data_IF_865305794108
#
_entry.id   IF_865305794108
#
_cell.length_a   1.000
_cell.length_b   1.000
_cell.length_c   1.000
_cell.angle_alpha   90.00
_cell.angle_beta   90.00
_cell.angle_gamma   90.00
#
_symmetry.space_group_name_H-M   'P 1'
#
loop_
_entity.id
_entity.type
_entity.pdbx_description
1 polymer ?
#
# COMPACT_ATOMS: atom_id res chain seq x y z
N UNK A 1 11.33 -14.66 -41.71
CA UNK A 1 12.38 -13.99 -40.45
C UNK A 1 11.85 -14.27 -39.40
N UNK A 2 11.65 -15.29 -38.43
CA UNK A 2 11.58 -15.16 -37.22
C UNK A 2 12.39 -14.61 -36.14
N UNK A 3 11.44 -13.36 -36.01
CA UNK A 3 11.89 -12.55 -34.49
C UNK A 3 11.27 -13.87 -33.55
N UNK A 4 12.07 -14.48 -33.23
CA UNK A 4 11.93 -15.09 -31.37
C UNK A 4 12.16 -13.79 -30.47
N UNK A 5 11.08 -13.76 -29.91
CA UNK A 5 10.66 -13.16 -28.88
C UNK A 5 11.26 -13.02 -27.58
N UNK A 6 12.52 -13.27 -27.29
CA UNK A 6 13.39 -13.42 -26.00
C UNK A 6 12.70 -13.06 -24.86
N UNK A 7 12.18 -13.91 -23.83
CA UNK A 7 11.43 -13.45 -22.66
C UNK A 7 12.35 -12.72 -22.06
N UNK A 8 11.95 -11.44 -22.11
CA UNK A 8 12.25 -10.28 -20.97
C UNK A 8 12.00 -10.06 -19.91
N UNK A 9 13.14 -10.70 -19.21
CA UNK A 9 13.43 -11.34 -18.33
C UNK A 9 13.13 -10.37 -17.24
N UNK A 10 13.00 -11.44 -16.20
CA UNK A 10 13.03 -11.81 -14.97
C UNK A 10 13.29 -11.27 -13.64
N UNK A 11 14.97 -10.29 -13.98
CA UNK A 11 15.13 -9.27 -12.81
C UNK A 11 14.78 -8.20 -12.60
N UNK A 12 13.63 -7.56 -13.15
CA UNK A 12 13.04 -6.33 -13.12
C UNK A 12 12.22 -6.27 -12.66
N UNK A 13 11.11 -7.37 -13.05
CA UNK A 13 9.58 -7.76 -12.42
C UNK A 13 10.20 -8.34 -10.90
N UNK A 14 11.18 -9.09 -10.70
CA UNK A 14 11.20 -9.32 -9.04
C UNK A 14 11.55 -8.51 -8.43
N UNK A 15 12.39 -7.57 -9.10
CA UNK A 15 12.66 -6.08 -7.62
C UNK A 15 10.97 -5.49 -7.29
N UNK A 16 10.39 -5.49 -8.55
CA UNK A 16 8.79 -4.98 -7.95
C UNK A 16 8.18 -5.88 -7.23
N UNK A 17 8.12 -6.97 -7.56
CA UNK A 17 7.29 -8.09 -6.72
C UNK A 17 7.71 -7.85 -4.95
N UNK A 18 9.17 -7.91 -4.90
CA UNK A 18 9.85 -8.06 -3.74
C UNK A 18 9.59 -6.29 -2.63
N UNK A 19 9.56 -5.40 -3.67
CA UNK A 19 8.98 -3.99 -3.04
C UNK A 19 7.68 -4.40 -2.93
N UNK A 20 6.86 -4.91 -3.79
CA UNK A 20 5.59 -5.13 -3.05
C UNK A 20 4.83 -5.99 -1.87
N UNK A 21 6.04 -6.59 -1.78
CA UNK A 21 6.01 -7.90 -0.64
C UNK A 21 6.79 -6.88 0.75
N UNK A 22 7.55 -5.89 0.33
CA UNK A 22 7.35 -4.85 1.53
C UNK A 22 6.33 -4.03 1.67
N UNK A 23 6.25 -3.76 0.73
CA UNK A 23 4.84 -2.24 1.11
C UNK A 23 3.56 -3.69 2.16
N UNK A 24 3.98 -4.66 2.00
CA UNK A 24 2.28 -5.36 2.22
C UNK A 24 3.11 -5.53 3.90
N UNK A 25 4.11 -5.71 4.14
CA UNK A 25 4.82 -6.31 5.77
C UNK A 25 4.78 -4.50 6.27
N UNK A 26 4.66 -3.80 6.18
CA UNK A 26 4.92 -2.44 6.39
C UNK A 26 3.76 -2.04 6.67
N UNK A 27 2.22 -2.78 6.37
CA UNK A 27 1.18 -2.87 6.92
C UNK A 27 1.07 -3.16 8.36
N UNK A 28 1.37 -3.81 8.72
CA UNK A 28 1.59 -4.56 10.03
C UNK A 28 2.42 -3.47 10.65
N UNK A 29 3.09 -3.11 10.14
CA UNK A 29 3.88 -2.19 11.17
C UNK A 29 3.05 -0.77 11.53
N UNK A 30 2.53 0.10 10.39
CA UNK A 30 1.97 1.23 10.60
C UNK A 30 1.05 0.81 11.47
N UNK A 31 -0.33 -0.55 11.65
CA UNK A 31 -1.00 -0.67 12.04
C UNK A 31 -0.97 -1.07 13.64
N UNK A 32 0.02 -1.96 13.74
CA UNK A 32 0.75 -1.55 15.75
C UNK A 32 0.69 -0.18 15.93
N UNK A 33 1.23 0.51 14.82
CA UNK A 33 1.77 1.92 15.60
C UNK A 33 0.67 2.70 15.93
N UNK A 34 -0.05 2.46 14.77
CA UNK A 34 -1.57 3.79 15.28
C UNK A 34 -2.35 3.13 16.60
N UNK A 35 -2.35 1.73 16.85
CA UNK A 35 -2.52 1.95 18.54
C UNK A 35 -1.62 2.24 19.63
N UNK A 36 -0.45 3.01 19.62
CA UNK A 36 0.33 3.75 20.54
C UNK A 36 0.36 5.00 20.28
N UNK A 37 0.05 5.41 19.61
CA UNK A 37 -0.24 7.18 18.84
C UNK A 37 -0.25 8.14 20.01
N UNK A 38 0.79 9.61 20.30
CA UNK A 38 0.44 10.25 20.66
C UNK A 38 -0.36 11.33 20.71
N UNK A 39 -0.94 10.92 19.38
CA UNK A 39 -1.78 12.38 19.05
C UNK A 39 -3.28 12.00 19.39
N UNK A 40 -3.93 12.98 19.39
CA UNK A 40 -5.33 13.31 20.05
C UNK A 40 -6.57 12.63 19.14
N UNK A 41 -5.97 13.43 17.69
CA UNK A 41 -7.00 12.78 17.16
C UNK A 41 -6.97 11.46 16.27
N UNK A 42 -6.89 10.60 16.75
CA UNK A 42 -6.42 9.09 16.42
C UNK A 42 -7.53 8.46 15.58
N UNK A 43 -7.16 7.88 14.27
CA UNK A 43 -7.68 7.48 13.38
C UNK A 43 -8.81 6.28 13.86
N UNK A 44 -8.28 5.36 14.72
CA UNK A 44 -9.40 4.59 15.46
C UNK A 44 -9.35 4.77 16.94
N UNK A 45 -10.89 4.16 17.23
CA UNK A 45 -11.58 4.92 18.51
C UNK A 45 -10.97 3.76 19.67
N UNK A 46 -10.05 3.33 19.30
CA UNK A 46 -9.31 2.49 20.50
C UNK A 46 -7.52 3.05 20.84
N UNK A 47 -7.24 2.78 21.90
CA UNK A 47 -5.53 3.16 22.06
C UNK A 47 -5.61 2.34 23.37
N UNK A 48 -3.88 1.55 23.45
CA UNK A 48 -2.89 1.44 24.11
C UNK A 48 -2.70 2.66 25.40
N UNK A 49 -2.75 2.27 26.64
CA UNK A 49 -2.15 3.08 27.74
C UNK A 49 -0.91 3.57 27.65
N UNK A 50 0.20 2.95 27.19
CA UNK A 50 1.38 3.58 26.79
C UNK A 50 1.81 3.52 25.17
N UNK A 51 2.10 4.95 24.83
CA UNK A 51 1.98 5.94 23.83
C UNK A 51 3.20 6.46 23.30
N UNK A 52 3.90 6.63 22.36
CA UNK A 52 4.83 6.78 21.79
C UNK A 52 5.02 7.78 20.70
N UNK A 53 5.75 8.91 20.61
CA UNK A 53 6.04 9.67 19.57
C UNK A 53 6.76 8.66 18.27
N UNK A 54 6.76 7.81 18.79
CA UNK A 54 7.82 7.01 17.58
C UNK A 54 6.87 6.48 16.82
N UNK A 55 5.67 6.43 17.55
CA UNK A 55 4.54 5.49 16.85
C UNK A 55 3.97 6.77 15.80
N UNK A 56 4.04 7.94 16.43
CA UNK A 56 3.38 8.58 15.23
C UNK A 56 4.64 9.18 14.17
N UNK A 57 5.52 8.87 14.26
CA UNK A 57 6.48 9.27 13.25
C UNK A 57 6.48 7.95 12.21
N UNK A 58 6.07 6.82 12.67
CA UNK A 58 5.99 5.72 12.05
C UNK A 58 4.83 5.80 11.29
N UNK A 59 3.40 6.29 11.72
CA UNK A 59 2.75 6.25 11.10
C UNK A 59 2.72 7.40 9.63
N UNK A 60 3.25 8.59 10.16
CA UNK A 60 3.48 9.72 9.07
C UNK A 60 4.12 8.90 7.88
N UNK A 61 5.65 8.29 8.37
CA UNK A 61 6.36 7.96 7.63
C UNK A 61 6.09 7.08 6.38
N UNK A 62 5.16 5.88 6.89
CA UNK A 62 5.06 4.99 5.82
C UNK A 62 3.64 5.33 5.47
N UNK A 63 2.95 5.65 5.93
CA UNK A 63 1.70 6.39 5.27
C UNK A 63 2.30 7.22 4.27
N UNK A 64 3.03 7.97 4.40
CA UNK A 64 3.72 8.81 2.94
C UNK A 64 3.90 8.44 1.81
N UNK A 65 4.57 6.99 1.32
CA UNK A 65 4.75 6.51 0.89
C UNK A 65 4.11 5.10 0.44
N UNK A 66 3.61 4.36 1.23
CA UNK A 66 3.24 2.98 1.01
C UNK A 66 2.00 2.93 -0.08
N UNK A 67 1.04 3.82 0.32
CA UNK A 67 0.02 3.64 -0.36
C UNK A 67 0.49 4.32 -2.00
N UNK A 68 1.03 5.35 -2.01
CA UNK A 68 1.77 5.80 -3.36
C UNK A 68 2.43 4.55 -4.54
N UNK A 69 3.27 3.97 -3.54
CA UNK A 69 3.81 2.98 -4.23
C UNK A 69 3.20 1.86 -4.71
N UNK A 70 2.18 1.17 -4.17
CA UNK A 70 1.30 0.45 -4.64
C UNK A 70 0.50 0.65 -5.77
N UNK A 71 0.15 1.85 -5.73
CA UNK A 71 -0.85 2.59 -6.92
C UNK A 71 -0.34 2.67 -8.04
N UNK A 72 1.27 2.89 -8.04
CA UNK A 72 2.13 2.99 -9.37
C UNK A 72 2.45 1.80 -9.40
N UNK A 73 3.02 0.72 -8.59
CA UNK A 73 3.11 -0.62 -8.87
C UNK A 73 2.00 -1.22 -9.64
N UNK A 74 0.53 -1.16 -9.01
CA UNK A 74 -0.62 -1.87 -9.62
C UNK A 74 -1.04 -1.10 -10.93
N UNK A 75 -0.97 0.43 -11.61
CA UNK A 75 -0.93 0.63 -12.53
C UNK A 75 0.25 0.30 -13.65
N UNK A 76 1.38 -0.37 -13.38
CA UNK A 76 2.00 -0.66 -14.09
C UNK A 76 2.09 -2.22 -14.37
N UNK A 77 1.12 -2.85 -13.40
CA UNK A 77 1.40 -4.79 -13.82
C UNK A 77 -0.08 -4.31 -14.28
N UNK A 78 -1.06 -3.65 -14.32
CA UNK A 78 -2.53 -3.36 -15.14
C UNK A 78 -1.65 -2.73 -16.66
N UNK A 79 -1.12 -2.36 -16.90
CA UNK A 79 -0.34 -1.85 -17.92
C UNK A 79 -0.29 -3.19 -18.88
N UNK A 80 1.16 -3.76 -18.07
CA UNK A 80 1.34 -4.74 -18.44
C UNK A 80 0.32 -6.62 -18.48
N UNK A 81 -0.37 -6.49 -18.14
CA UNK A 81 -1.50 -7.23 -18.23
C UNK A 81 -2.27 -7.34 -19.29
N UNK A 82 -2.91 -5.78 -19.52
CA UNK A 82 -3.78 -5.46 -20.92
C UNK A 82 -2.48 -5.66 -21.92
N UNK A 83 -1.21 -5.71 -21.92
CA UNK A 83 -0.33 -5.80 -23.17
C UNK A 83 -0.25 -7.09 -23.30
N UNK A 84 -0.42 -8.30 -22.35
CA UNK A 84 0.26 -9.65 -22.47
C UNK A 84 -1.74 -10.75 -22.61
N UNK A 85 -2.33 -9.85 -22.07
CA UNK A 85 -3.68 -10.55 -22.01
C UNK A 85 -4.97 -9.87 -22.60
N UNK A 86 -4.96 -8.53 -23.56
CA UNK A 86 -5.79 -7.53 -23.42
C UNK A 86 -6.80 -7.11 -22.70
N UNK A 87 -7.67 -6.29 -22.74
CA UNK A 87 -7.82 -5.39 -21.92
C UNK A 87 -8.94 -6.34 -21.35
N UNK A 88 -10.05 -7.16 -21.86
CA UNK A 88 -10.82 -8.26 -21.18
C UNK A 88 -10.52 -9.26 -20.12
N UNK A 89 -9.49 -9.52 -20.65
CA UNK A 89 -7.77 -10.89 -20.01
C UNK A 89 -7.40 -10.19 -18.85
N UNK A 90 -7.08 -9.09 -18.77
CA UNK A 90 -6.89 -7.96 -17.73
C UNK A 90 -8.21 -8.03 -16.79
N UNK A 91 -9.39 -7.76 -17.09
CA UNK A 91 -10.11 -7.57 -16.10
C UNK A 91 -10.72 -8.62 -15.64
N UNK A 92 -11.11 -9.73 -16.32
CA UNK A 92 -11.02 -11.60 -16.00
C UNK A 92 -10.29 -11.63 -14.91
N UNK A 93 -9.16 -11.18 -15.08
CA UNK A 93 -7.74 -11.69 -14.32
C UNK A 93 -8.11 -10.49 -12.66
N UNK A 94 -8.24 -9.70 -12.49
CA UNK A 94 -8.75 -8.62 -11.70
C UNK A 94 -9.94 -9.22 -11.32
N UNK A 95 -11.00 -9.15 -11.66
CA UNK A 95 -12.01 -9.66 -10.96
C UNK A 95 -11.97 -10.71 -10.41
N UNK A 96 -11.25 -11.83 -10.65
CA UNK A 96 -11.26 -13.45 -9.58
C UNK A 96 -9.47 -12.91 -9.14
N UNK A 97 -9.18 -11.96 -8.86
CA UNK A 97 -7.91 -11.95 -8.04
C UNK A 97 -7.82 -10.47 -6.69
N UNK A 98 -9.33 -9.07 -7.77
CA UNK A 98 -9.27 -8.50 -6.34
C UNK A 98 -10.78 -8.94 -5.91
N UNK A 99 -12.05 -8.87 -6.44
CA UNK A 99 -13.34 -8.71 -6.21
C UNK A 99 -13.67 -9.79 -5.71
N UNK A 100 -13.51 -11.12 -6.24
CA UNK A 100 -13.86 -12.34 -5.17
C UNK A 100 -13.31 -12.63 -4.27
N UNK A 101 -12.09 -12.45 -3.98
CA UNK A 101 -11.17 -12.25 -2.83
C UNK A 101 -12.00 -12.02 -1.54
N UNK A 102 -12.11 -9.93 -2.05
CA UNK A 102 -12.54 -9.30 -1.50
C UNK A 102 -13.85 -9.92 -0.94
N UNK A 103 -14.94 -10.47 -2.07
CA UNK A 103 -16.38 -10.82 -1.50
C UNK A 103 -16.53 -12.30 -0.82
N UNK A 104 -15.54 -12.97 -0.98
CA UNK A 104 -15.23 -13.93 0.19
C UNK A 104 -14.67 -14.04 1.39
N UNK A 105 -13.71 -12.78 1.25
CA UNK A 105 -12.83 -12.49 2.33
C UNK A 105 -13.54 -11.59 3.63
N UNK A 106 -14.29 -10.51 3.07
CA UNK A 106 -14.70 -9.40 3.29
C UNK A 106 -15.55 -9.35 4.54
N UNK A 107 -16.70 -10.31 4.43
CA UNK A 107 -17.47 -10.68 5.70
C UNK A 107 -17.13 -11.25 6.69
N UNK A 108 -16.14 -12.29 6.62
CA UNK A 108 -15.92 -12.73 8.01
C UNK A 108 -14.97 -12.12 8.39
N UNK A 109 -13.67 -11.06 7.93
CA UNK A 109 -13.07 -10.45 8.21
C UNK A 109 -13.84 -8.68 9.11
N UNK A 110 -14.73 -8.63 8.33
CA UNK A 110 -15.72 -7.25 9.07
C UNK A 110 -16.27 -7.82 10.02
N UNK A 111 -16.68 -9.13 10.52
CA UNK A 111 -17.17 -9.04 11.43
C UNK A 111 -16.63 -9.47 12.65
N UNK A 112 -15.50 -10.55 12.32
CA UNK A 112 -14.08 -10.91 13.70
C UNK A 112 -13.45 -9.55 14.00
N UNK A 113 -13.05 -8.64 13.19
CA UNK A 113 -12.33 -7.56 13.34
C UNK A 113 -13.07 -6.26 14.22
N UNK A 114 -14.63 -5.87 13.79
CA UNK A 114 -15.45 -5.37 14.64
C UNK A 114 -15.60 -6.28 16.01
N UNK A 115 -15.62 -7.34 16.46
CA UNK A 115 -15.83 -7.86 17.83
C UNK A 115 -14.14 -7.25 18.23
N UNK A 116 -13.65 -7.44 17.93
CA UNK A 116 -11.85 -7.23 18.68
C UNK A 116 -11.91 -6.01 18.60
N UNK A 117 -12.28 -4.89 17.55
CA UNK A 117 -12.68 -3.60 17.56
C UNK A 117 -13.43 -3.27 18.95
N UNK A 118 -14.80 -3.61 19.18
CA UNK A 118 -15.77 -3.44 20.17
C UNK A 118 -14.77 -3.88 21.94
N UNK A 119 -14.13 -5.29 21.60
CA UNK A 119 -13.38 -5.53 23.09
C UNK A 119 -11.82 -4.40 23.33
N UNK A 120 -11.85 -4.08 22.03
CA UNK A 120 -9.91 -3.12 22.85
C UNK A 120 -11.04 -1.76 22.63
N UNK A 121 -12.19 -1.38 22.35
CA UNK A 121 -12.69 -0.20 23.09
C UNK A 121 -13.22 -0.28 24.01
N UNK A 122 -14.01 -0.92 24.39
CA UNK A 122 -14.57 -1.36 25.90
C UNK A 122 -13.39 -1.52 27.30
N UNK A 123 -11.87 -2.18 26.37
CA UNK A 123 -10.62 -2.32 27.32
C UNK A 123 -9.85 -1.13 27.38
N UNK A 124 -10.03 -0.20 26.48
CA UNK A 124 -9.66 1.50 26.55
C UNK A 124 -10.10 2.49 27.31
N UNK A 125 -11.82 2.30 27.96
CA UNK A 125 -12.55 2.96 27.70
C UNK A 125 -12.74 2.74 29.63
N UNK A 126 -12.81 1.76 29.75
CA UNK A 126 -13.42 0.43 31.26
C UNK A 126 -12.16 -0.20 31.95
N UNK A 127 -11.22 -0.25 31.05
CA UNK A 127 -9.64 -0.91 31.90
C UNK A 127 -9.80 -3.01 31.76
N UNK A 128 -11.07 -2.79 31.45
CA UNK A 128 -11.22 -4.48 31.28
C UNK A 128 -11.62 -5.41 30.28
N UNK A 129 -11.84 -6.10 29.92
CA UNK A 129 -12.47 -6.79 28.21
C UNK A 129 -13.76 -7.14 28.17
N UNK A 130 -14.19 -6.33 27.70
CA UNK A 130 -15.80 -6.70 27.28
C UNK A 130 -16.11 -6.14 26.32
N UNK A 131 -18.06 -6.28 26.26
CA UNK A 131 -18.25 -5.55 24.25
C UNK A 131 -19.44 -4.56 24.99
N UNK A 132 -19.42 -4.03 24.90
CA UNK A 132 -20.49 -2.99 25.09
C UNK A 132 -20.87 -1.68 23.88
N UNK A 133 -22.32 -1.82 23.02
CA UNK A 133 -22.46 -1.30 21.97
C UNK A 133 -22.97 -0.15 22.22
N UNK A 134 -22.81 0.28 23.13
CA UNK A 134 -23.31 1.83 23.66
C UNK A 134 -21.62 2.70 23.67
N UNK A 135 -20.76 2.11 24.06
CA UNK A 135 -19.58 2.23 23.50
C UNK A 135 -18.66 2.98 22.29
N UNK A 136 -19.36 2.15 21.27
CA UNK A 136 -19.36 2.08 20.18
C UNK A 136 -19.32 3.54 19.31
N UNK A 137 -18.08 4.03 18.67
CA UNK A 137 -18.59 5.38 18.35
C UNK A 137 -19.16 5.74 17.51
N UNK A 138 -20.08 6.96 18.13
CA UNK A 138 -21.30 7.91 17.48
C UNK A 138 -21.00 8.04 15.91
N UNK A 139 -21.90 7.37 15.33
CA UNK A 139 -21.99 7.48 13.65
C UNK A 139 -21.74 8.85 13.44
N UNK A 140 -20.15 8.90 12.65
CA UNK A 140 -20.26 10.57 11.73
C UNK A 140 -21.96 10.22 10.83
N UNK A 141 -22.49 11.88 10.81
CA UNK A 141 -23.39 12.12 10.07
C UNK A 141 -22.95 11.31 8.56
N UNK A 142 -24.14 10.44 8.25
CA UNK A 142 -24.26 10.58 6.87
C UNK A 142 -23.45 8.96 6.81
N UNK A 143 -22.51 8.50 7.66
CA UNK A 143 -21.88 7.15 7.64
C UNK A 143 -22.92 5.79 7.63
N UNK A 144 -22.28 5.01 7.15
CA UNK A 144 -23.08 3.64 6.52
C UNK A 144 -22.39 2.60 7.87
N UNK A 145 -23.59 1.60 8.44
CA UNK A 145 -22.64 0.63 9.16
C UNK A 145 -21.67 -0.22 8.27
N UNK A 146 -21.62 -0.19 7.24
CA UNK A 146 -20.88 -1.35 6.70
C UNK A 146 -19.56 -0.28 5.69
N UNK A 147 -18.54 -0.71 6.06
CA UNK A 147 -17.05 -0.05 5.61
C UNK A 147 -16.05 -1.38 5.43
N UNK A 148 -15.43 -0.71 4.10
CA UNK A 148 -14.59 -1.59 3.62
C UNK A 148 -13.17 -2.38 4.29
N UNK A 149 -13.37 -1.41 5.48
CA UNK A 149 -12.14 -1.11 6.84
C UNK A 149 -10.55 -1.44 5.81
N UNK A 150 -9.76 -2.08 6.64
CA UNK A 150 -8.25 -1.96 6.08
C UNK A 150 -8.24 -3.06 4.50
N UNK A 151 -9.48 -3.82 4.15
CA UNK A 151 -9.79 -4.11 2.84
C UNK A 151 -9.92 -2.46 1.48
N UNK A 152 -10.13 -1.59 1.99
CA UNK A 152 -10.78 -0.25 1.29
C UNK A 152 -9.43 -0.36 0.04
N UNK A 153 -8.40 -0.77 -0.08
CA UNK A 153 -7.51 -0.53 -1.16
C UNK A 153 -7.42 -1.56 -2.13
N UNK A 154 -7.88 -3.01 -1.80
CA UNK A 154 -8.34 -4.30 -2.46
C UNK A 154 -9.68 -3.64 -3.86
N UNK A 155 -10.22 -2.67 -2.55
CA UNK A 155 -11.84 -2.39 -3.58
C UNK A 155 -11.21 -1.12 -4.55
N UNK A 156 -10.54 -0.21 -3.94
CA UNK A 156 -10.11 1.19 -4.81
C UNK A 156 -9.30 0.31 -6.09
N UNK A 157 -8.35 -0.44 -5.97
CA UNK A 157 -7.54 -0.93 -7.15
C UNK A 157 -8.41 -1.57 -7.44
N UNK A 158 -9.62 -2.64 -7.50
CA UNK A 158 -10.25 -3.51 -8.45
C UNK A 158 -11.37 -2.29 -9.43
N UNK A 159 -11.61 -0.81 -8.66
CA UNK A 159 -12.17 0.04 -9.48
C UNK A 159 -11.05 0.89 -10.08
N UNK A 160 -10.10 1.01 -10.22
CA UNK A 160 -9.31 1.73 -10.90
C UNK A 160 -8.74 0.42 -12.25
N UNK A 161 -8.70 -0.83 -11.86
CA UNK A 161 -9.02 -1.67 -12.57
C UNK A 161 -9.55 -1.55 -14.05
N UNK A 162 -10.77 -1.46 -13.76
CA UNK A 162 -12.21 -1.19 -14.28
C UNK A 162 -11.98 0.06 -14.65
N UNK A 163 -11.66 1.07 -14.36
CA UNK A 163 -11.72 2.34 -15.15
C UNK A 163 -10.41 2.20 -16.20
N UNK A 164 -9.24 1.28 -16.21
CA UNK A 164 -8.36 1.21 -17.27
C UNK A 164 -8.70 0.50 -18.25
N UNK A 165 -9.74 -1.02 -17.85
CA UNK A 165 -10.50 -1.27 -18.41
C UNK A 165 -11.36 -0.54 -19.75
N UNK A 166 -12.01 0.38 -18.81
CA UNK A 166 -12.99 1.36 -19.76
C UNK A 166 -12.21 2.07 -20.83
N UNK A 167 -11.05 2.53 -20.25
CA UNK A 167 -10.00 3.63 -20.51
C UNK A 167 -9.57 3.30 -22.20
N UNK A 168 -9.14 1.63 -21.99
CA UNK A 168 -8.60 0.93 -22.88
C UNK A 168 -9.25 0.68 -23.88
N UNK A 169 -11.01 0.70 -23.92
CA UNK A 169 -11.73 0.13 -24.50
C UNK A 169 -12.28 1.69 -25.30
N UNK A 170 -12.37 2.76 -24.49
CA UNK A 170 -12.63 4.17 -24.83
C UNK A 170 -11.73 5.09 -25.84
N UNK A 171 -10.53 4.67 -25.67
CA UNK A 171 -8.83 5.41 -26.71
C UNK A 171 -9.23 5.09 -28.11
N UNK A 172 -10.50 4.75 -28.29
CA UNK A 172 -10.57 4.70 -30.35
C UNK A 172 -11.34 5.95 -30.12
N UNK A 173 -12.09 6.65 -29.15
CA UNK A 173 -12.78 7.90 -29.52
C UNK A 173 -12.18 9.02 -29.27
N UNK A 174 -10.61 8.75 -28.64
CA UNK A 174 -9.74 9.69 -28.10
C UNK A 174 -8.53 9.92 -29.06
N UNK A 175 -8.90 11.09 -29.99
CA UNK A 175 -7.61 11.65 -30.74
C UNK A 175 -6.51 11.27 -30.67
N UNK A 176 -5.52 10.34 -31.62
CA UNK A 176 -4.39 10.28 -31.52
C UNK A 176 -3.05 10.79 -30.62
N UNK A 177 -3.87 12.67 -31.16
CA UNK A 177 -2.85 13.26 -30.68
C UNK A 177 -3.00 13.66 -29.27
N UNK A 178 -4.01 13.58 -28.98
CA UNK A 178 -4.40 13.61 -26.95
C UNK A 178 -3.54 12.61 -26.31
N UNK A 179 -3.92 11.48 -26.78
CA UNK A 179 -3.28 10.05 -26.44
C UNK A 179 -1.41 10.24 -26.39
N UNK A 180 -1.09 10.34 -27.69
CA UNK A 180 0.24 11.04 -27.74
C UNK A 180 0.58 12.21 -26.79
N UNK A 181 0.12 13.06 -26.38
CA UNK A 181 0.32 14.05 -25.55
C UNK A 181 0.46 13.57 -23.90
N UNK A 182 -0.75 12.90 -23.72
CA UNK A 182 -0.69 12.74 -22.50
C UNK A 182 0.27 11.66 -22.23
N UNK A 183 1.00 10.95 -22.79
CA UNK A 183 1.89 9.91 -22.54
C UNK A 183 3.19 10.63 -22.71
N UNK A 184 2.89 11.84 -23.42
CA UNK A 184 4.60 12.50 -23.61
C UNK A 184 4.71 13.55 -21.90
N UNK A 185 3.60 13.93 -21.92
CA UNK A 185 3.71 14.71 -20.66
C UNK A 185 3.93 13.79 -19.13
N UNK A 186 3.58 12.38 -18.97
CA UNK A 186 3.71 11.79 -18.07
C UNK A 186 5.24 11.01 -18.07
N UNK A 187 5.64 10.58 -19.59
CA UNK A 187 7.03 10.26 -19.48
C UNK A 187 7.85 11.33 -19.17
N UNK A 188 7.39 12.42 -19.61
CA UNK A 188 8.70 13.74 -19.91
C UNK A 188 8.45 13.84 -17.81
N UNK A 189 7.56 14.26 -17.33
CA UNK A 189 7.50 14.15 -15.65
C UNK A 189 8.28 13.32 -15.27
N UNK A 190 8.08 12.27 -15.41
CA UNK A 190 8.52 10.65 -15.00
C UNK A 190 10.47 10.85 -15.15
N UNK A 191 10.61 11.94 -16.63
CA UNK A 191 12.36 11.38 -16.68
C UNK A 191 12.94 13.29 -15.70
N UNK A 192 12.25 13.76 -15.73
CA UNK A 192 12.29 15.39 -15.09
C UNK A 192 13.06 15.21 -13.75
N UNK A 193 13.81 15.66 -13.27
CA UNK A 193 13.82 15.80 -11.81
C UNK A 193 13.30 16.62 -10.56
N UNK A 194 12.24 17.79 -11.52
CA UNK A 194 11.64 18.20 -10.94
C UNK A 194 9.95 18.36 -11.17
N UNK A 195 9.89 16.67 -12.17
CA UNK A 195 8.63 16.46 -12.13
C UNK A 195 7.87 15.84 -11.21
N UNK A 196 8.45 15.58 -10.04
CA UNK A 196 7.33 15.16 -9.11
C UNK A 196 6.89 16.52 -8.48
N UNK A 197 7.50 17.71 -8.21
CA UNK A 197 6.87 19.08 -7.97
C UNK A 197 5.45 19.13 -8.74
N UNK A 198 5.70 19.28 -10.07
CA UNK A 198 4.50 19.03 -10.58
C UNK A 198 2.96 18.43 -10.70
N UNK A 199 3.43 16.81 -10.50
CA UNK A 199 2.30 15.80 -10.30
C UNK A 199 2.10 15.81 -8.62
N UNK A 200 2.68 16.54 -7.39
CA UNK A 200 2.31 17.31 -6.32
C UNK A 200 1.07 18.12 -6.79
N UNK A 201 0.92 19.36 -7.16
CA UNK A 201 0.34 20.27 -7.17
C UNK A 201 -0.95 19.53 -7.61
N UNK A 202 -1.45 19.00 -8.52
CA UNK A 202 -2.74 18.63 -8.14
C UNK A 202 -3.58 17.59 -6.96
N UNK A 203 -2.59 17.43 -6.88
CA UNK A 203 -2.37 16.64 -4.92
C UNK A 203 -2.85 17.33 -3.88
N UNK A 204 -1.58 18.00 -3.96
CA UNK A 204 -1.68 20.00 -3.25
C UNK A 204 -3.18 20.45 -2.87
N UNK A 205 -3.54 20.73 -4.54
CA UNK A 205 -5.07 21.16 -4.59
C UNK A 205 -6.01 20.67 -3.71
N UNK A 206 -6.35 19.19 -3.88
CA UNK A 206 -7.22 18.20 -3.74
C UNK A 206 -6.84 18.24 -2.14
N UNK A 207 -5.73 18.06 -1.32
CA UNK A 207 -5.54 18.38 0.00
C UNK A 207 -5.72 19.09 0.64
N UNK A 208 -5.67 20.15 -0.14
CA UNK A 208 -6.03 21.73 0.66
C UNK A 208 -7.72 21.82 1.19
N UNK A 209 -8.07 21.01 0.55
CA UNK A 209 -9.75 20.48 1.32
C UNK A 209 -10.06 20.12 2.29
N UNK A 210 -8.64 19.43 3.28
CA UNK A 210 -8.50 18.48 4.15
C UNK A 210 -7.82 19.37 5.46
N UNK A 211 -8.30 19.51 6.62
CA UNK A 211 -7.74 20.09 7.66
C UNK A 211 -5.96 20.07 7.88
N UNK A 212 -5.66 18.68 7.51
CA UNK A 212 -4.52 18.51 7.69
C UNK A 212 -3.49 18.25 6.59
N UNK A 213 -3.89 18.77 5.47
CA UNK A 213 -3.62 18.48 4.10
C UNK A 213 -3.27 17.23 3.91
N UNK A 214 -3.58 16.36 4.60
CA UNK A 214 -3.34 14.80 4.18
C UNK A 214 -4.67 14.43 3.69
N UNK A 215 -4.60 13.81 2.78
CA UNK A 215 -5.78 12.54 2.24
C UNK A 215 -5.55 11.19 2.33
N UNK A 216 -6.13 10.37 3.60
CA UNK A 216 -5.89 9.53 3.90
C UNK A 216 -7.46 8.48 3.42
N UNK A 217 -7.27 7.31 3.04
CA UNK A 217 -8.07 6.12 3.00
C UNK A 217 -9.26 6.67 4.13
N UNK A 218 -10.72 6.12 3.60
CA UNK A 218 -11.84 6.73 4.14
C UNK A 218 -12.39 5.30 4.47
N UNK A 219 -11.86 4.20 4.21
CA UNK A 219 -12.81 2.75 4.23
C UNK A 219 -13.90 2.73 3.80
N UNK A 220 -14.37 3.67 3.22
CA UNK A 220 -15.72 3.78 2.54
C UNK A 220 -16.43 3.22 1.32
N UNK A 221 -17.52 2.29 0.95
CA UNK A 221 -17.57 2.32 -0.32
C UNK A 221 -17.86 3.10 -1.33
N UNK A 222 -18.05 4.50 -1.17
CA UNK A 222 -17.93 5.27 -1.30
C UNK A 222 -16.91 6.75 -1.43
N UNK A 223 -15.44 6.03 -1.86
CA UNK A 223 -14.21 6.84 -1.64
C UNK A 223 -14.62 8.32 -2.01
N UNK A 224 -14.40 9.66 -0.81
CA UNK A 224 -14.56 11.02 -1.93
C UNK A 224 -14.02 11.10 -2.96
N UNK A 225 -14.20 12.18 -3.65
CA UNK A 225 -13.54 12.93 -4.99
C UNK A 225 -11.71 12.73 -5.04
N UNK A 226 -11.04 13.05 -3.45
CA UNK A 226 -9.82 13.33 -3.73
C UNK A 226 -9.01 12.23 -3.53
N UNK A 227 -9.66 11.12 -2.78
CA UNK A 227 -8.61 9.80 -3.02
C UNK A 227 -8.77 9.24 -4.01
N UNK A 228 -9.84 9.38 -5.46
CA UNK A 228 -9.62 8.66 -6.25
C UNK A 228 -8.49 9.85 -7.22
N UNK A 229 -8.49 10.75 -7.10
CA UNK A 229 -7.35 12.03 -7.58
C UNK A 229 -5.76 11.29 -7.24
N UNK A 230 -5.91 11.33 -5.75
CA UNK A 230 -4.82 10.43 -5.17
C UNK A 230 -4.51 9.09 -5.89
N UNK A 231 -5.16 8.13 -5.11
CA UNK A 231 -5.04 7.22 -6.05
C UNK A 231 -4.85 6.55 -7.66
N UNK A 232 -5.78 7.47 -8.32
CA UNK A 232 -5.58 7.86 -9.40
C UNK A 232 -4.61 8.14 -10.23
N UNK A 233 -4.02 8.99 -10.02
CA UNK A 233 -2.93 10.12 -10.51
C UNK A 233 -1.53 8.84 -10.11
N UNK A 234 -1.12 8.34 -9.17
CA UNK A 234 -0.59 7.35 -8.68
C UNK A 234 -0.42 6.29 -9.99
N UNK A 235 -1.23 5.92 -9.87
CA UNK A 235 -2.00 4.50 -10.93
C UNK A 235 -1.82 5.19 -12.31
N UNK A 236 -2.17 6.00 -12.87
CA UNK A 236 -1.71 6.12 -14.33
C UNK A 236 -0.66 6.60 -14.65
N UNK A 237 0.47 7.35 -13.84
CA UNK A 237 1.80 7.41 -13.63
C UNK A 237 2.67 6.10 -13.93
N UNK A 238 2.15 4.94 -13.22
CA UNK A 238 3.02 3.51 -12.71
C UNK A 238 2.38 3.13 -14.69
N UNK A 239 0.90 3.36 -15.15
CA UNK A 239 0.68 2.83 -16.26
C UNK A 239 1.61 3.40 -17.78
N UNK A 240 1.96 4.48 -17.45
CA UNK A 240 3.16 5.65 -18.68
C UNK A 240 4.36 4.63 -18.22
N UNK A 241 4.72 4.33 -17.00
CA UNK A 241 5.85 3.91 -16.39
C UNK A 241 6.12 2.68 -17.32
N UNK A 242 5.44 1.45 -17.41
CA UNK A 242 5.39 0.24 -18.19
C UNK A 242 5.21 0.48 -19.61
N UNK A 243 5.31 1.53 -20.15
CA UNK A 243 5.61 1.96 -21.42
C UNK A 243 6.78 2.27 -22.07
N UNK A 244 7.91 2.61 -21.10
CA UNK A 244 8.95 3.10 -21.03
C UNK A 244 9.99 2.13 -20.10
N UNK A 245 9.32 1.34 -19.62
CA UNK A 245 10.03 0.34 -18.32
C UNK A 245 11.26 0.71 -17.87
N UNK A 246 12.12 0.33 -19.59
CA UNK A 246 13.90 0.06 -19.29
C UNK A 246 14.39 1.06 -19.00
N UNK A 247 14.01 2.28 -20.03
CA UNK A 247 14.72 3.67 -19.46
C UNK A 247 14.14 4.28 -18.59
N UNK A 248 12.88 3.95 -17.84
CA UNK A 248 12.58 4.87 -16.48
C UNK A 248 13.02 4.36 -15.42
N UNK A 249 12.71 2.75 -15.39
CA UNK A 249 13.62 1.98 -14.03
C UNK A 249 15.04 2.35 -13.91
N UNK A 250 15.83 2.25 -15.09
CA UNK A 250 17.19 2.51 -14.88
C UNK A 250 17.88 4.22 -14.36
N UNK A 251 16.60 4.84 -15.24
CA UNK A 251 16.84 6.37 -14.69
C UNK A 251 16.23 6.32 -12.84
N UNK A 252 15.22 5.66 -12.30
CA UNK A 252 15.09 5.55 -10.94
C UNK A 252 16.36 4.53 -10.25
N UNK A 253 16.45 3.72 -10.83
CA UNK A 253 17.66 3.65 -10.06
C UNK A 253 18.82 3.97 -10.17
N UNK A 254 19.41 4.93 -11.18
CA UNK A 254 20.61 6.22 -11.05
C UNK A 254 20.32 6.56 -9.92
N UNK A 255 19.15 7.15 -10.02
CA UNK A 255 18.85 8.97 -9.36
C UNK A 255 17.84 8.30 -7.82
N UNK A 256 18.10 7.30 -6.99
CA UNK A 256 17.28 6.63 -6.07
C UNK A 256 17.84 7.29 -4.78
N UNK A 257 19.34 7.52 -4.54
CA UNK A 257 19.71 8.11 -3.14
C UNK A 257 19.04 9.79 -3.04
N UNK A 258 19.40 10.26 -4.42
CA UNK A 258 19.01 11.72 -4.83
C UNK A 258 17.45 11.75 -3.69
N UNK A 259 16.89 10.86 -4.82
CA UNK A 259 15.20 10.66 -4.67
C UNK A 259 14.92 10.82 -3.28
N UNK A 260 15.87 10.15 -2.33
CA UNK A 260 15.37 9.48 -0.83
C UNK A 260 15.79 11.19 -0.30
N UNK A 261 16.92 11.52 -0.45
CA UNK A 261 17.24 12.75 0.34
C UNK A 261 16.38 13.61 0.16
N UNK A 262 16.17 13.83 -0.86
CA UNK A 262 14.87 15.01 -1.26
C UNK A 262 13.61 14.60 -1.01
N UNK A 263 13.27 13.84 -0.73
CA UNK A 263 11.91 12.92 0.02
C UNK A 263 11.80 13.32 1.60
N UNK A 264 13.49 12.61 2.08
CA UNK A 264 13.44 13.16 3.55
C UNK A 264 13.34 14.46 3.90
N UNK A 265 13.89 15.46 2.89
CA UNK A 265 14.07 16.96 3.25
C UNK A 265 12.33 17.40 2.94
N UNK A 266 11.77 16.53 1.86
CA UNK A 266 10.10 16.98 2.12
C UNK A 266 9.63 16.76 3.20
N UNK A 267 9.33 14.77 4.12
CA UNK A 267 9.07 15.27 4.83
C UNK A 267 9.26 15.63 6.44
N UNK A 268 10.82 16.04 6.25
CA UNK A 268 10.98 17.08 7.80
C UNK A 268 10.15 18.16 7.50
N UNK A 269 10.17 19.00 6.24
CA UNK A 269 9.12 20.14 5.82
C UNK A 269 7.87 19.81 6.28
N UNK A 270 6.96 18.76 5.86
CA UNK A 270 5.95 18.20 6.12
C UNK A 270 5.92 18.08 7.43
N UNK A 271 6.52 17.39 8.83
CA UNK A 271 6.26 17.61 9.94
C UNK A 271 6.53 18.64 10.48
N UNK A 272 7.51 19.70 10.15
CA UNK A 272 7.48 21.58 10.62
C UNK A 272 6.36 22.18 10.47
N UNK A 273 6.23 22.01 9.09
CA UNK A 273 4.51 22.29 8.87
C UNK A 273 3.43 21.84 9.42
N UNK A 274 3.36 20.77 10.22
CA UNK A 274 2.24 19.90 10.97
C UNK A 274 2.64 20.51 12.43
N UNK A 275 3.65 20.66 12.55
CA UNK A 275 4.07 21.40 13.73
C UNK A 275 3.56 22.54 13.60
N UNK A 276 3.82 23.52 13.14
CA UNK A 276 3.51 25.39 12.95
C UNK A 276 2.26 24.97 12.93
N UNK A 277 1.73 24.40 12.63
CA UNK A 277 -0.09 24.85 12.26
C UNK A 277 -0.89 24.38 13.46
N UNK A 278 -0.21 23.40 14.39
CA UNK A 278 -1.15 22.71 15.24
C UNK A 278 -0.24 24.67 16.84
N UNK A 279 0.90 24.63 16.47
CA UNK A 279 1.37 25.62 17.57
C UNK A 279 0.80 27.04 17.40
N UNK A 280 0.17 27.64 16.13
CA UNK A 280 -0.92 28.56 15.90
C UNK A 280 -2.21 28.55 16.40
N UNK A 281 -2.73 26.63 16.17
CA UNK A 281 -4.36 26.74 16.94
C UNK A 281 -4.10 27.31 18.35
N UNK A 282 -2.90 26.89 19.51
CA UNK A 282 -2.79 26.92 20.58
C UNK A 282 -2.08 28.83 20.99
N UNK A 283 -3.05 29.63 20.37
CA UNK A 283 -2.39 31.17 20.47
C UNK A 283 -0.66 31.62 20.23
N UNK A 284 0.24 30.48 20.03
CA UNK A 284 1.75 30.87 20.17
C UNK A 284 2.10 31.71 19.10
N UNK A 285 1.42 31.55 18.22
CA UNK A 285 1.92 31.77 16.35
C UNK A 285 0.83 32.56 15.81
N UNK A 286 1.18 33.50 14.51
CA UNK A 286 0.15 33.91 13.35
C UNK A 286 -0.20 32.43 12.59
N UNK A 287 -1.62 32.26 12.23
CA UNK A 287 -1.73 31.11 11.58
C UNK A 287 -0.94 31.45 9.71
N UNK A 288 -0.47 30.38 9.80
CA UNK A 288 0.33 30.05 8.40
C UNK A 288 -1.30 30.22 7.37
N UNK A 289 -0.87 31.14 6.32
CA UNK A 289 -1.93 31.41 5.46
C UNK A 289 -2.00 30.15 4.46
N UNK A 290 -2.99 29.58 4.18
CA UNK A 290 -3.01 28.34 3.21
C UNK A 290 -2.17 26.78 3.90
N UNK A 291 -2.21 27.13 5.23
CA UNK A 291 -1.47 25.51 6.03
C UNK A 291 -1.19 24.18 5.23
N UNK A 292 -2.61 23.99 5.11
CA UNK A 292 -3.21 22.47 4.29
C UNK A 292 -2.34 22.14 2.82
N UNK A 293 -2.84 23.69 1.95
CA UNK A 293 -2.20 23.25 0.94
C UNK A 293 -0.42 23.28 1.16
N UNK A 294 0.67 23.84 2.05
CA UNK A 294 1.92 23.76 1.76
C UNK A 294 2.17 22.55 2.23
N UNK A 295 1.18 21.76 3.67
CA UNK A 295 1.02 20.59 4.01
C UNK A 295 1.45 19.75 3.06
N UNK A 296 0.01 19.64 2.37
CA UNK A 296 -0.21 18.34 1.21
C UNK A 296 0.52 18.66 0.24
N UNK A 297 1.25 19.99 -0.32
CA UNK A 297 2.46 19.74 -1.34
C UNK A 297 3.54 19.38 -0.65
N UNK A 298 4.08 19.35 0.05
CA UNK A 298 5.71 18.83 0.89
C UNK A 298 4.81 17.44 0.79
N UNK A 299 3.94 17.10 1.88
CA UNK A 299 3.59 15.62 1.90
C UNK A 299 3.66 14.81 0.82
N UNK A 300 3.14 15.12 -0.42
CA UNK A 300 2.62 14.86 -1.90
C UNK A 300 4.02 14.52 -2.45
N UNK A 301 4.37 15.64 -2.48
CA UNK A 301 6.48 15.74 -2.84
C UNK A 301 7.29 14.57 -2.35
N UNK A 302 7.21 14.26 -1.06
CA UNK A 302 7.72 13.13 -0.57
C UNK A 302 6.90 11.99 -0.64
N UNK A 303 5.62 11.74 -0.90
CA UNK A 303 4.89 10.53 -1.47
C UNK A 303 5.90 10.25 -2.85
N UNK A 304 5.50 10.82 -3.94
CA UNK A 304 6.50 10.99 -4.91
C UNK A 304 7.64 10.54 -5.23
N UNK A 305 8.70 11.22 -4.59
CA UNK A 305 9.96 11.27 -4.40
C UNK A 305 10.26 9.93 -3.78
N UNK A 306 9.78 9.46 -2.38
CA UNK A 306 10.18 8.21 -1.56
C UNK A 306 9.06 6.93 -2.81
N UNK A 307 8.20 7.46 -3.53
CA UNK A 307 8.18 6.02 -4.46
C UNK A 307 8.84 6.08 -5.64
N UNK A 308 9.56 7.08 -5.94
CA UNK A 308 10.63 6.93 -7.16
C UNK A 308 12.21 6.11 -6.67
N UNK A 309 12.34 7.12 -5.22
CA UNK A 309 13.61 6.54 -4.99
C UNK A 309 13.43 4.85 -4.11
N UNK A 310 12.20 4.12 -3.75
CA UNK A 310 11.78 2.81 -3.62
C UNK A 310 11.89 2.09 -4.66
N UNK A 311 11.05 2.59 -5.51
CA UNK A 311 11.31 1.34 -7.07
C UNK A 311 12.64 1.57 -7.71
N UNK A 312 13.23 2.44 -8.00
CA UNK A 312 14.91 2.75 -7.94
C UNK A 312 15.66 1.96 -7.21
N UNK A 313 15.38 2.12 -5.69
CA UNK A 313 16.56 0.86 -4.87
C UNK A 313 16.13 -0.17 -5.38
N UNK A 314 14.75 -0.75 -5.20
CA UNK A 314 14.93 -1.92 -5.34
C UNK A 314 15.38 -2.65 -6.63
N UNK A 315 14.77 -2.07 -7.92
CA UNK A 315 15.66 -2.00 -9.11
C UNK A 315 16.83 -2.19 -9.04
N UNK A 316 17.85 -1.51 -8.06
CA UNK A 316 19.37 -1.25 -8.44
C UNK A 316 20.04 -2.20 -7.49
N UNK A 317 19.33 -2.51 -6.13
CA UNK A 317 19.82 -3.19 -4.50
C UNK A 317 19.13 -4.65 -4.98
N UNK A 318 18.43 -4.68 -4.89
CA UNK A 318 17.41 -5.89 -4.68
C UNK A 318 16.64 -6.74 -5.86
N UNK A 319 16.98 -6.33 -7.25
CA UNK A 319 16.58 -6.95 -8.36
C UNK A 319 16.36 -8.21 -9.08
N UNK A 320 17.23 -9.52 -8.05
CA UNK A 320 17.23 -10.83 -7.66
C UNK A 320 16.26 -11.26 -6.55
N UNK A 321 15.40 -12.41 -6.89
CA UNK A 321 14.36 -13.11 -5.99
C UNK A 321 15.36 -14.13 -5.08
N UNK A 322 15.38 -14.18 -4.13
CA UNK A 322 15.72 -15.49 -3.33
C UNK A 322 14.82 -15.79 -2.85
N UNK A 323 15.03 -17.68 -2.02
CA UNK A 323 14.04 -18.03 -1.38
C UNK A 323 13.14 -17.22 -0.25
N UNK A 324 13.50 -16.69 0.88
CA UNK A 324 12.67 -15.55 1.44
C UNK A 324 12.02 -14.86 0.56
N UNK A 325 12.62 -14.20 0.02
CA UNK A 325 11.94 -13.19 -0.84
C UNK A 325 10.85 -13.43 -1.11
N UNK A 326 10.95 -14.45 -2.27
CA UNK A 326 9.72 -15.30 -3.02
C UNK A 326 8.57 -15.42 -1.84
N UNK A 327 9.44 -16.18 -0.84
CA UNK A 327 8.66 -16.67 0.15
C UNK A 327 7.38 -15.71 1.09
N UNK A 328 8.62 -14.24 1.13
CA UNK A 328 7.40 -13.37 1.81
C UNK A 328 6.66 -12.70 0.91
N UNK A 329 6.78 -12.42 -0.35
CA UNK A 329 6.29 -12.08 -1.64
C UNK A 329 5.01 -12.61 -1.70
N UNK A 330 5.25 -14.40 -1.75
CA UNK A 330 3.82 -15.41 -1.77
C UNK A 330 2.73 -15.39 -1.02
N UNK A 331 3.26 -14.92 0.51
CA UNK A 331 2.61 -14.83 1.51
C UNK A 331 2.46 -13.71 1.46
N UNK A 332 2.57 -12.55 0.91
CA UNK A 332 2.16 -10.97 1.45
C UNK A 332 0.53 -10.47 0.84
N UNK A 333 -0.05 -11.29 0.14
CA UNK A 333 -1.90 -11.21 0.22
C UNK A 333 -2.32 -12.10 1.49
N UNK A 334 -1.85 -12.73 1.48
CA UNK A 334 -2.38 -13.56 2.45
C UNK A 334 -2.37 -12.85 4.23
N UNK A 335 -1.34 -12.26 4.46
CA UNK A 335 -0.63 -11.30 5.41
C UNK A 335 -1.27 -10.67 5.38
N UNK A 336 -1.72 -9.28 4.31
CA UNK A 336 -2.45 -8.38 4.04
C UNK A 336 -3.96 -8.77 4.35
N UNK A 337 -4.42 -9.62 3.83
CA UNK A 337 -5.77 -9.88 4.08
C UNK A 337 -6.17 -10.01 5.93
N UNK A 338 -4.92 -10.80 6.75
CA UNK A 338 -5.39 -11.28 7.88
C UNK A 338 -4.70 -10.51 9.10
N UNK A 339 -3.32 -9.56 8.59
CA UNK A 339 -3.06 -8.72 9.65
C UNK A 339 -3.79 -7.98 10.51
N UNK A 340 -4.72 -7.64 10.22
CA UNK A 340 -5.62 -6.52 11.09
C UNK A 340 -6.19 -7.94 12.59
N UNK A 341 -6.59 -8.80 12.36
CA UNK A 341 -7.14 -9.54 13.04
C UNK A 341 -5.90 -9.29 14.42
N UNK A 342 -4.38 -9.99 13.60
CA UNK A 342 -3.55 -9.61 14.71
C UNK A 342 -3.25 -8.24 15.53
N UNK A 343 -2.81 -7.48 14.65
CA UNK A 343 -2.50 -6.06 15.40
C UNK A 343 -3.38 -5.52 16.15
N UNK A 344 -4.50 -5.63 16.62
CA UNK A 344 -5.98 -5.87 17.31
C UNK A 344 -5.68 -6.83 18.32
N UNK A 345 -5.98 -7.85 17.66
CA UNK A 345 -5.94 -8.93 18.99
C UNK A 345 -4.63 -9.22 19.99
N UNK A 346 -3.44 -9.28 19.16
CA UNK A 346 -1.97 -8.88 20.29
C UNK A 346 -2.02 -7.18 20.76
N UNK A 347 -3.01 -6.46 20.32
CA UNK A 347 -3.16 -5.38 21.06
C UNK A 347 -3.60 -5.61 22.26
N UNK A 348 -4.83 -6.05 22.45
CA UNK A 348 -5.91 -6.18 23.16
C UNK A 348 -4.67 -7.21 24.50
N UNK A 349 -4.08 -8.24 24.21
CA UNK A 349 -3.54 -9.48 24.62
C UNK A 349 -2.21 -8.71 25.55
N UNK A 350 -1.62 -7.62 25.39
CA UNK A 350 -0.35 -6.57 25.64
C UNK A 350 -1.07 -5.47 26.57
N UNK A 351 -2.68 -4.95 26.43
CA UNK A 351 -2.90 -3.80 26.90
C UNK A 351 -2.11 -3.88 28.11
N UNK A 352 -2.47 -4.57 29.14
CA UNK A 352 -2.07 -5.00 30.35
C UNK A 352 -0.42 -4.87 31.12
N UNK A 353 -0.05 -5.40 29.60
CA UNK A 353 1.41 -5.88 30.02
C UNK A 353 2.44 -4.64 30.59
N UNK A 354 3.51 -4.75 31.69
CA UNK A 354 4.07 -4.22 32.43
C UNK A 354 5.10 -3.36 31.13
N UNK A 355 5.04 -3.45 29.32
CA UNK A 355 6.11 -3.16 29.20
C UNK A 355 5.87 -1.65 28.05
N UNK A 356 7.04 -0.82 27.96
CA UNK A 356 7.02 0.63 27.22
C UNK A 356 6.37 0.32 26.24
N UNK A 357 5.81 1.54 25.34
CA UNK A 357 4.96 1.19 23.93
C UNK A 357 6.00 0.57 22.93
N UNK A 358 6.95 1.00 22.53
CA UNK A 358 7.97 0.55 21.45
C UNK A 358 8.16 -1.17 22.00
N UNK A 359 8.14 -1.25 23.16
CA UNK A 359 8.09 -3.07 23.32
C UNK A 359 7.14 -3.69 23.39
N UNK A 360 5.70 -3.27 23.21
CA UNK A 360 4.60 -3.85 23.12
C UNK A 360 4.40 -3.73 21.23
N UNK A 361 4.89 -2.78 20.74
CA UNK A 361 5.09 -2.91 19.03
C UNK A 361 6.18 -3.55 18.47
N UNK A 362 6.65 -3.50 19.34
CA UNK A 362 8.15 -5.09 18.66
C UNK A 362 7.38 -6.48 18.53
N UNK A 363 6.31 -6.68 19.76
CA UNK A 363 6.13 -8.22 20.11
C UNK A 363 4.89 -8.37 19.45
N UNK A 364 3.99 -6.88 19.46
CA UNK A 364 2.98 -6.90 18.73
C UNK A 364 3.02 -7.31 16.96
N UNK A 365 3.79 -6.54 16.67
CA UNK A 365 4.82 -6.93 14.96
C UNK A 365 5.24 -8.19 15.09
N UNK A 366 5.96 -8.80 15.70
CA UNK A 366 6.23 -10.12 15.60
C UNK A 366 5.73 -11.33 16.20
N UNK A 367 4.42 -11.23 16.90
CA UNK A 367 3.51 -12.60 16.91
C UNK A 367 2.70 -11.90 16.09
N UNK A 368 2.28 -10.76 15.42
CA UNK A 368 0.94 -10.89 14.48
C UNK A 368 1.71 -11.23 12.69
N UNK A 369 3.18 -10.95 13.00
CA UNK A 369 3.99 -11.60 11.66
C UNK A 369 3.57 -12.86 11.59
N UNK A 370 4.40 -13.40 12.23
CA UNK A 370 4.29 -15.24 13.17
C UNK A 370 3.09 -16.17 12.49
N UNK A 371 2.11 -15.71 13.10
CA UNK A 371 0.58 -15.79 13.22
C UNK A 371 0.02 -15.83 11.82
N UNK A 372 0.70 -14.95 10.96
CA UNK A 372 0.05 -14.70 9.39
C UNK A 372 1.23 -15.56 8.97
N UNK A 373 2.14 -15.66 9.20
CA UNK A 373 2.89 -16.89 8.40
C UNK A 373 2.86 -17.99 8.62
N UNK A 374 2.25 -18.53 10.05
CA UNK A 374 1.84 -20.02 9.87
C UNK A 374 0.68 -20.28 9.72
N UNK A 375 -0.62 -19.51 9.76
CA UNK A 375 -1.48 -19.57 8.61
C UNK A 375 -1.52 -19.77 7.78
N UNK A 376 -0.86 -18.87 6.89
CA UNK A 376 -0.05 -18.91 5.37
C UNK A 376 0.43 -20.25 4.95
N UNK A 377 1.46 -21.01 5.95
CA UNK A 377 1.60 -22.03 5.56
C UNK A 377 0.32 -23.36 5.69
N UNK A 378 -0.37 -23.35 6.88
CA UNK A 378 -1.26 -24.53 7.08
C UNK A 378 -2.87 -24.12 6.11
N UNK A 379 -2.64 -23.11 6.09
CA UNK A 379 -4.31 -22.94 5.53
C UNK A 379 -4.23 -22.14 4.24
N UNK A 380 -3.26 -21.88 4.11
CA UNK A 380 -3.03 -21.21 2.09
C UNK A 380 -2.47 -21.95 1.38
N UNK A 381 -1.13 -21.76 1.64
CA UNK A 381 -0.05 -22.33 0.66
C UNK A 381 -0.30 -23.62 -0.48
N UNK A 382 -0.74 -24.77 -0.01
CA UNK A 382 -1.00 -25.99 -0.46
C UNK A 382 -2.55 -26.18 -1.15
N UNK A 383 -3.63 -25.14 -0.28
CA UNK A 383 -4.79 -25.41 -0.74
C UNK A 383 -5.43 -24.35 -1.70
N UNK A 384 -6.64 -24.77 -2.26
CA UNK A 384 -7.53 -23.89 -3.45
C UNK A 384 -7.37 -21.79 -2.71
N UNK A 385 -7.38 -21.97 -1.83
CA UNK A 385 -7.32 -20.71 -1.15
C UNK A 385 -5.94 -20.05 -1.91
N UNK A 386 -4.61 -20.40 -1.70
CA UNK A 386 -3.59 -20.33 -2.58
C UNK A 386 -3.40 -20.45 -4.13
N UNK A 387 -4.10 -21.56 -4.36
CA UNK A 387 -4.34 -20.90 -6.17
C UNK A 387 -5.46 -19.98 -6.32
N UNK A 388 -6.20 -19.27 -5.42
CA UNK A 388 -6.85 -18.17 -5.92
C UNK A 388 -6.00 -16.79 -5.51
N UNK A 389 -5.38 -16.60 -4.64
CA UNK A 389 -4.69 -15.50 -3.85
C UNK A 389 -3.64 -15.18 -5.10
N UNK A 390 -2.39 -16.41 -4.95
CA UNK A 390 -1.36 -16.30 -5.89
C UNK A 390 -1.29 -17.05 -7.17
N UNK A 391 -2.72 -17.52 -7.55
CA UNK A 391 -2.45 -18.30 -8.94
C UNK A 391 -1.43 -19.40 -9.37
N UNK A 392 -1.84 -20.05 -10.61
CA UNK A 392 -0.98 -21.61 -10.98
C UNK A 392 0.45 -21.63 -10.86
N UNK A 393 1.19 -20.07 -10.52
CA UNK A 393 2.54 -20.26 -10.54
C UNK A 393 3.23 -20.54 -9.70
N UNK A 394 2.83 -21.14 -8.25
CA UNK A 394 3.31 -21.54 -7.06
C UNK A 394 3.36 -23.23 -7.64
N UNK A 395 2.04 -23.76 -8.23
CA UNK A 395 2.27 -25.28 -8.64
C UNK A 395 3.62 -25.63 -9.85
N UNK A 396 4.10 -24.54 -10.56
CA UNK A 396 4.81 -25.11 -11.62
C UNK A 396 6.25 -24.40 -11.78
N UNK A 397 6.24 -23.90 -10.71
CA UNK A 397 7.81 -23.22 -10.31
C UNK A 397 8.23 -24.09 -9.21
N UNK A 398 7.15 -25.01 -8.05
CA UNK A 398 7.78 -26.09 -7.79
C UNK A 398 8.21 -27.27 -8.12
N UNK A 399 7.18 -27.53 -9.17
CA UNK A 399 7.60 -28.54 -10.07
C UNK A 399 8.73 -28.54 -10.85
N UNK A 400 9.08 -27.14 -11.39
CA UNK A 400 10.39 -26.82 -12.23
C UNK A 400 11.39 -26.89 -11.03
N UNK A 401 11.62 -26.58 -10.42
CA UNK A 401 12.51 -26.40 -8.97
C UNK A 401 12.90 -28.35 -8.40
N UNK A 402 11.74 -29.20 -7.92
CA UNK A 402 12.13 -30.36 -8.05
C UNK A 402 12.81 -30.77 -8.88
N UNK A 403 12.35 -31.42 -10.66
CA UNK A 403 12.86 -31.56 -11.61
C UNK A 403 13.99 -31.27 -11.58
N UNK A 404 14.33 -29.74 -12.05
CA UNK A 404 15.90 -29.56 -11.61
C UNK A 404 16.67 -29.82 -10.45
N UNK A 405 16.06 -30.23 -9.57
CA UNK A 405 17.09 -31.25 -8.17
C UNK A 405 17.06 -32.49 -8.45
N UNK A 406 16.10 -33.13 -8.97
CA UNK A 406 16.01 -34.61 -9.39
C UNK A 406 17.10 -34.64 -10.69
N UNK A 407 16.69 -33.85 -11.69
CA UNK A 407 17.88 -34.02 -12.80
C UNK A 407 19.48 -33.53 -12.36
N UNK A 408 19.55 -32.70 -11.28
CA UNK A 408 21.12 -32.77 -11.16
C UNK A 408 21.67 -33.80 -10.62
N UNK A 409 21.01 -34.24 -8.85
CA UNK A 409 21.19 -35.76 -8.47
C UNK A 409 21.34 -37.08 -9.12
N UNK A 410 20.49 -36.96 -10.68
CA UNK A 410 20.60 -37.61 -11.57
C UNK A 410 22.17 -37.68 -12.50
N UNK A 411 22.24 -36.93 -12.62
CA UNK A 411 23.62 -36.51 -13.31
C UNK A 411 24.46 -36.60 -12.29
N UNK A 412 24.57 -35.82 -11.27
CA UNK A 412 25.97 -36.21 -10.04
C UNK A 412 26.36 -37.70 -9.43
N UNK A 413 25.29 -38.73 -10.14
CA UNK A 413 25.38 -40.35 -9.95
C UNK A 413 25.81 -41.10 -10.99
N UNK A 414 25.93 -40.70 -12.19
CA UNK A 414 26.97 -41.15 -13.32
C UNK A 414 28.41 -40.40 -13.32
#
# INVERSE_FOLDING_TARGET
>A
MNNAHTPFATPRLHALDNLRALMMWLGIVLHVAINHLTLADSPLPWRDPKTSPVADLLLIFIHSFRMPVFFVLAGFFVALLVERRGANGMQKNRGLRLALPFVLFWPPLFALTTVLAMVFIHLTVRGVPGIDTALTPARQPGGTPFNTMHLWFLYQLFWLSVAAWAGVRLQRFVPVRLRAMAARVFIGLASRRWGFAVLALPLAVTGSFYPSGIVAGSSSFLPPFAEWVQSGLFFVFGWYVHAQQERLLALFAARCKGHALAGLACFVATLVLLGASKASGAHSLPPLPHAAFWIALAYNACAWLWSLALIGGFVRYLPRQNAVLAYLSQSSYWVYLVHMLGTIGFGILLFNAPFGAVAKMGLNIAATSLVALASYQLLVRHTPIGRLLNGQRGGEEEKRSTSKSTNARVLAAK
#
